data_IF_154468490177
#
_entry.id   IF_154468490177
#
_cell.length_a   1.000
_cell.length_b   1.000
_cell.length_c   1.000
_cell.angle_alpha   90.00
_cell.angle_beta   90.00
_cell.angle_gamma   90.00
#
_symmetry.space_group_name_H-M   'P 1'
#
loop_
_entity.id
_entity.type
_entity.pdbx_description
1 polymer ?
#
# COMPACT_ATOMS: atom_id res chain seq x y z
N UNK A 1 12.84 11.10 -19.14
CA UNK A 1 11.59 11.33 -18.76
C UNK A 1 11.62 10.81 -16.79
N UNK A 2 11.16 11.34 -15.88
CA UNK A 2 11.18 11.92 -14.17
C UNK A 2 9.58 10.61 -14.04
N UNK A 3 9.74 10.17 -13.01
CA UNK A 3 9.02 9.16 -12.16
C UNK A 3 8.92 9.99 -11.41
N UNK A 4 7.58 10.68 -10.76
CA UNK A 4 7.11 11.39 -10.15
C UNK A 4 6.25 10.38 -8.84
N UNK A 5 6.61 10.06 -8.13
CA UNK A 5 5.20 9.71 -7.05
C UNK A 5 4.21 10.42 -6.06
N UNK A 6 3.63 10.39 -6.18
CA UNK A 6 2.75 11.16 -5.38
C UNK A 6 1.85 10.15 -4.22
N UNK A 7 2.55 10.55 -2.88
CA UNK A 7 1.69 9.77 -1.63
C UNK A 7 1.33 11.04 -0.54
N UNK A 8 -0.13 10.96 0.05
CA UNK A 8 -0.70 11.48 0.88
C UNK A 8 -1.34 10.46 1.64
N UNK A 9 -1.55 10.72 2.83
CA UNK A 9 -2.48 9.81 3.67
C UNK A 9 -4.04 9.92 3.24
N UNK A 10 -4.47 10.61 2.63
CA UNK A 10 -5.74 10.87 1.82
C UNK A 10 -5.99 9.91 0.74
N UNK A 11 -5.44 9.91 0.21
CA UNK A 11 -5.00 9.11 -0.93
C UNK A 11 -4.99 7.34 -0.91
N UNK A 12 -5.67 6.98 -1.61
CA UNK A 12 -5.77 5.03 -1.17
C UNK A 12 -4.94 4.16 -1.69
N UNK A 13 -4.07 4.97 -2.13
CA UNK A 13 -2.35 4.15 -3.07
C UNK A 13 -1.89 5.21 -3.91
N UNK A 14 -0.31 5.08 -3.54
CA UNK A 14 0.71 6.30 -3.98
C UNK A 14 0.26 5.64 -5.99
N UNK A 15 0.49 7.10 -6.56
CA UNK A 15 0.71 6.97 -7.93
C UNK A 15 1.55 7.35 -8.17
N UNK A 16 2.38 6.69 -9.12
CA UNK A 16 3.72 6.98 -10.04
C UNK A 16 3.06 7.55 -11.57
N UNK A 17 3.98 9.09 -11.97
CA UNK A 17 3.57 9.30 -13.54
C UNK A 17 4.23 9.55 -13.94
N UNK A 18 5.16 9.82 -15.44
CA UNK A 18 6.10 10.35 -16.09
C UNK A 18 5.55 11.46 -16.04
N UNK A 19 6.65 12.16 -15.71
CA UNK A 19 7.06 13.55 -16.30
C UNK A 19 7.72 13.84 -17.45
N UNK A 20 7.49 14.40 -18.11
CA UNK A 20 8.65 15.16 -19.08
C UNK A 20 9.30 16.33 -18.80
N UNK A 21 10.51 16.57 -18.56
CA UNK A 21 11.33 17.72 -18.13
C UNK A 21 11.31 18.27 -19.14
N UNK A 22 10.92 20.05 -19.12
CA UNK A 22 10.88 21.32 -20.07
C UNK A 22 9.72 21.01 -21.00
N UNK A 23 8.89 20.09 -20.45
CA UNK A 23 7.34 20.88 -21.00
C UNK A 23 6.73 21.66 -20.20
N UNK A 24 6.56 22.82 -19.94
CA UNK A 24 5.88 23.79 -19.58
C UNK A 24 4.75 23.66 -18.37
N UNK A 25 4.90 22.34 -17.67
CA UNK A 25 3.73 21.64 -16.77
C UNK A 25 4.54 21.95 -15.24
N UNK A 26 3.72 22.68 -14.59
CA UNK A 26 4.01 22.06 -13.32
C UNK A 26 3.93 20.87 -12.58
N UNK A 27 5.03 20.65 -11.22
CA UNK A 27 4.41 19.79 -10.80
C UNK A 27 2.69 19.64 -10.07
N UNK A 28 1.76 20.74 -9.74
CA UNK A 28 0.76 20.74 -10.12
C UNK A 28 0.20 20.45 -10.95
N UNK A 29 0.40 21.29 -12.43
CA UNK A 29 -0.37 20.88 -13.60
C UNK A 29 -0.34 19.30 -13.80
N UNK A 30 0.65 18.81 -13.54
CA UNK A 30 0.83 16.83 -13.58
C UNK A 30 0.05 15.68 -12.80
N UNK A 31 -0.04 16.92 -11.45
CA UNK A 31 -1.23 16.48 -10.47
C UNK A 31 -2.55 16.64 -10.71
N UNK A 32 -2.59 17.61 -11.59
CA UNK A 32 -4.37 17.88 -12.42
C UNK A 32 -4.79 17.02 -12.83
N UNK A 33 -3.82 16.61 -14.19
CA UNK A 33 -4.15 15.56 -15.47
C UNK A 33 -3.85 14.71 -14.89
N UNK A 34 -3.43 13.81 -13.90
CA UNK A 34 -3.52 12.58 -12.96
C UNK A 34 -4.29 12.42 -12.31
N UNK A 35 -5.89 13.44 -11.99
CA UNK A 35 -6.29 13.83 -10.41
C UNK A 35 -5.68 13.66 -9.20
N UNK A 36 -4.86 14.25 -9.42
CA UNK A 36 -4.03 13.97 -8.25
C UNK A 36 -4.60 15.28 -7.24
N UNK A 37 -5.27 14.61 -5.83
CA UNK A 37 -5.76 15.95 -5.10
C UNK A 37 -4.83 16.74 -4.36
N UNK A 38 -3.48 17.47 -4.84
CA UNK A 38 -2.88 18.67 -4.01
C UNK A 38 -3.59 19.73 -3.97
N UNK A 39 -4.00 20.10 -2.41
CA UNK A 39 -4.88 21.15 -2.39
C UNK A 39 -4.36 22.15 -3.03
N UNK A 40 -5.01 23.71 -3.48
CA UNK A 40 -4.51 24.68 -4.48
C UNK A 40 -5.90 25.89 -3.85
N UNK A 41 -4.91 27.14 -3.68
CA UNK A 41 -5.85 28.31 -3.98
C UNK A 41 -5.82 28.84 -5.10
N UNK A 42 -4.55 29.92 -4.84
CA UNK A 42 -3.67 30.38 -6.21
C UNK A 42 -3.33 30.16 -7.40
N UNK A 43 -2.35 29.21 -7.16
CA UNK A 43 -2.06 28.57 -8.24
C UNK A 43 -0.68 29.40 -8.56
N UNK A 44 0.01 30.27 -7.67
CA UNK A 44 0.84 31.50 -8.37
C UNK A 44 1.83 31.69 -7.70
N UNK A 45 1.37 30.61 -6.39
CA UNK A 45 3.13 30.79 -5.46
C UNK A 45 2.71 31.57 -4.21
N UNK A 46 1.56 32.49 -4.27
CA UNK A 46 1.20 33.51 -2.91
C UNK A 46 0.70 32.74 -1.69
N UNK A 47 0.08 31.93 -1.80
CA UNK A 47 -0.71 31.22 -0.92
C UNK A 47 0.02 29.74 0.34
N UNK A 48 0.51 29.15 -0.47
CA UNK A 48 1.42 28.13 0.22
C UNK A 48 0.35 26.85 0.09
N UNK A 49 -1.03 26.95 -0.07
CA UNK A 49 -1.57 25.84 -0.06
C UNK A 49 -1.17 24.71 -0.60
N UNK A 50 -0.11 24.85 -1.76
CA UNK A 50 0.22 23.63 -2.70
C UNK A 50 1.33 23.13 -1.96
N UNK A 51 1.54 23.32 -1.09
CA UNK A 51 2.77 22.85 -0.05
C UNK A 51 3.09 21.44 -0.30
N UNK A 52 4.14 20.79 -1.08
CA UNK A 52 4.69 19.74 -0.76
C UNK A 52 6.19 19.05 -0.26
N UNK A 53 6.22 18.36 0.34
CA UNK A 53 7.78 17.37 0.05
C UNK A 53 8.24 16.89 -0.60
N UNK A 54 9.27 17.04 -1.20
CA UNK A 54 10.07 16.45 -2.13
C UNK A 54 11.34 15.65 -1.91
N UNK A 55 10.86 14.37 -2.02
CA UNK A 55 12.51 13.57 -1.68
C UNK A 55 13.02 12.46 -3.24
N UNK A 56 14.35 12.46 -2.83
CA UNK A 56 14.37 12.27 -4.11
C UNK A 56 15.03 10.65 -4.33
N UNK A 57 14.61 10.08 -5.05
CA UNK A 57 15.21 8.25 -5.30
C UNK A 57 16.45 7.89 -5.77
N UNK A 58 17.39 9.27 -5.72
CA UNK A 58 18.78 8.76 -6.35
C UNK A 58 20.02 9.16 -5.44
N UNK A 59 21.19 8.09 -5.02
CA UNK A 59 21.74 8.64 -4.60
C UNK A 59 23.15 9.85 -5.10
N UNK A 60 22.86 10.95 -5.00
CA UNK A 60 23.85 11.99 -5.03
C UNK A 60 23.06 13.37 -4.70
N UNK A 61 23.67 14.77 -4.87
CA UNK A 61 23.11 15.89 -5.26
C UNK A 61 21.71 15.88 -6.29
N UNK A 62 20.78 16.74 -5.65
CA UNK A 62 20.19 17.04 -6.16
C UNK A 62 20.22 17.69 -8.00
N UNK A 63 19.27 17.74 -8.67
CA UNK A 63 19.92 18.43 -9.47
C UNK A 63 19.42 20.17 -9.54
N UNK A 64 20.49 20.95 -9.65
CA UNK A 64 20.05 22.89 -9.17
C UNK A 64 18.36 23.12 -10.02
N UNK A 65 18.11 23.33 -8.66
CA UNK A 65 16.37 23.97 -9.61
C UNK A 65 16.07 25.20 -8.67
N UNK A 66 16.30 26.07 -9.24
CA UNK A 66 16.19 27.70 -9.03
C UNK A 66 14.55 27.99 -8.21
N UNK A 67 14.35 28.52 -7.18
CA UNK A 67 13.34 28.94 -6.17
C UNK A 67 13.14 30.05 -6.40
N UNK A 68 11.52 30.29 -6.72
CA UNK A 68 11.38 32.10 -6.76
C UNK A 68 11.31 32.65 -5.52
N UNK A 69 11.23 33.94 -6.00
CA UNK A 69 11.43 34.66 -4.28
C UNK A 69 10.54 34.87 -3.60
N UNK A 70 9.35 34.91 -4.43
CA UNK A 70 7.44 34.67 -3.99
C UNK A 70 7.68 33.31 -3.11
N UNK A 71 8.36 32.02 -3.80
CA UNK A 71 8.03 30.87 -3.23
C UNK A 71 8.63 30.39 -1.90
N UNK A 72 10.06 31.06 -2.02
CA UNK A 72 10.88 31.37 -1.07
C UNK A 72 10.25 32.21 0.88
N UNK A 73 9.20 33.54 0.34
CA UNK A 73 9.01 33.94 1.19
C UNK A 73 7.88 33.69 1.73
N UNK A 74 7.12 32.81 1.04
CA UNK A 74 5.96 31.83 1.63
C UNK A 74 6.37 30.99 2.53
N UNK A 75 7.45 30.33 2.20
CA UNK A 75 7.96 28.51 2.72
C UNK A 75 8.69 29.27 3.99
N UNK A 76 9.21 30.37 4.15
CA UNK A 76 9.66 31.05 5.40
C UNK A 76 8.57 31.08 6.29
N UNK A 77 7.35 32.33 5.66
CA UNK A 77 6.52 32.42 6.77
C UNK A 77 5.63 31.18 7.33
N UNK A 78 5.67 30.06 7.11
CA UNK A 78 5.13 28.67 7.05
C UNK A 78 6.24 28.37 7.61
N UNK A 79 7.16 28.48 8.11
CA UNK A 79 8.24 27.88 8.79
C UNK A 79 8.83 26.64 8.66
N UNK A 80 8.59 26.00 6.66
CA UNK A 80 9.07 25.00 6.58
C UNK A 80 10.87 25.26 5.87
N UNK A 81 11.17 26.00 5.75
CA UNK A 81 12.42 26.21 5.70
C UNK A 81 13.41 27.25 6.23
N UNK A 82 14.32 26.87 6.80
CA UNK A 82 15.71 27.55 7.53
C UNK A 82 16.10 28.86 6.45
N UNK A 83 16.45 29.71 7.43
CA UNK A 83 17.40 30.88 6.42
C UNK A 83 18.71 30.06 5.48
N UNK A 84 19.47 29.16 6.50
CA UNK A 84 20.35 28.14 5.53
C UNK A 84 20.21 27.96 4.52
N UNK A 85 19.39 27.07 4.68
CA UNK A 85 17.87 26.44 3.29
C UNK A 85 18.36 27.77 2.42
N UNK A 86 17.72 28.40 2.60
CA UNK A 86 17.13 29.92 1.42
C UNK A 86 18.61 30.76 1.36
N UNK A 87 19.80 30.56 1.81
CA UNK A 87 20.72 30.93 1.57
C UNK A 87 21.51 30.03 0.63
N UNK A 88 21.52 28.25 0.52
CA UNK A 88 21.71 27.40 0.07
C UNK A 88 20.82 27.75 -1.51
N UNK A 89 19.87 27.89 -1.53
CA UNK A 89 18.66 28.42 -2.42
C UNK A 89 19.52 29.28 -3.65
N UNK A 90 19.44 30.41 -2.77
CA UNK A 90 20.38 31.69 -3.79
C UNK A 90 21.66 32.03 -4.35
N UNK A 91 22.64 31.01 -3.14
CA UNK A 91 23.94 31.05 -3.55
C UNK A 91 24.33 30.09 -4.59
N UNK A 92 24.33 28.66 -3.83
CA UNK A 92 24.39 27.18 -4.74
C UNK A 92 23.37 26.72 -5.60
N UNK A 93 22.30 27.07 -5.59
CA UNK A 93 20.86 27.01 -6.46
C UNK A 93 20.62 25.67 -5.81
N UNK A 94 20.41 25.94 -4.56
CA UNK A 94 20.37 23.93 -4.14
C UNK A 94 18.54 23.96 -3.62
N UNK A 95 17.82 23.38 -4.18
CA UNK A 95 16.39 22.90 -3.73
C UNK A 95 15.96 22.54 -2.44
N UNK A 96 15.14 23.16 -1.46
CA UNK A 96 14.67 23.03 -0.38
C UNK A 96 13.66 21.66 -0.34
N UNK A 97 14.02 20.59 0.64
CA UNK A 97 13.29 19.81 0.96
C UNK A 97 11.17 20.07 0.52
N UNK A 98 11.41 21.43 1.31
CA UNK A 98 9.25 21.69 0.89
C UNK A 98 9.51 22.89 -0.10
N UNK A 99 8.39 22.67 -1.24
CA UNK A 99 8.46 22.98 -2.31
C UNK A 99 6.65 23.30 -2.35
N UNK A 100 6.23 24.62 -2.94
CA UNK A 100 4.96 24.91 -3.39
C UNK A 100 5.29 23.86 -5.40
N UNK A 101 4.36 23.37 -5.06
CA UNK A 101 3.91 22.63 -6.09
C UNK A 101 3.51 23.28 -7.60
N UNK A 102 3.01 24.06 -6.98
CA UNK A 102 2.56 25.70 -8.38
C UNK A 102 4.10 25.93 -9.21
N UNK A 103 4.99 25.69 -8.28
CA UNK A 103 6.68 26.76 -8.92
C UNK A 103 7.39 25.19 -9.23
N UNK A 104 7.09 24.67 -8.86
CA UNK A 104 7.85 23.18 -8.98
C UNK A 104 8.40 22.77 -10.60
N UNK A 105 9.23 23.06 -11.26
CA UNK A 105 9.34 22.65 -12.27
C UNK A 105 9.90 20.61 -12.53
N UNK A 106 9.39 19.78 -13.04
CA UNK A 106 9.88 18.44 -13.00
C UNK A 106 11.19 18.49 -14.00
N UNK A 107 11.93 18.36 -13.23
CA UNK A 107 13.60 18.04 -13.46
C UNK A 107 13.57 16.01 -13.93
N UNK A 108 14.67 15.88 -14.84
CA UNK A 108 15.17 14.74 -14.99
C UNK A 108 15.37 13.67 -13.96
N UNK A 109 14.63 13.74 -12.89
CA UNK A 109 15.09 12.80 -12.08
C UNK A 109 13.90 12.28 -11.00
N UNK A 110 14.06 11.25 -10.84
CA UNK A 110 12.60 10.45 -10.26
C UNK A 110 12.53 10.86 -8.46
N UNK A 111 11.49 11.96 -8.38
CA UNK A 111 11.04 11.89 -6.87
C UNK A 111 9.85 11.30 -6.62
N UNK A 112 9.85 11.22 -5.25
CA UNK A 112 8.40 11.25 -4.35
C UNK A 112 7.82 12.43 -4.11
N UNK A 113 6.71 12.50 -4.04
CA UNK A 113 5.82 13.91 -3.45
C UNK A 113 5.29 13.44 -2.33
N UNK A 114 5.37 13.80 -1.09
CA UNK A 114 4.36 13.45 -0.04
C UNK A 114 3.73 15.12 0.44
N UNK A 115 2.58 14.71 0.69
CA UNK A 115 1.48 16.02 1.13
C UNK A 115 0.31 15.56 1.98
N UNK A 116 0.04 16.44 2.62
CA UNK A 116 -1.02 16.18 3.63
C UNK A 116 -2.73 15.99 3.03
N UNK A 117 -3.19 16.99 2.02
CA UNK A 117 -4.04 16.33 0.93
C UNK A 117 -5.12 17.60 1.58
N UNK A 118 -6.47 17.44 0.88
CA UNK A 118 -7.37 18.06 1.02
C UNK A 118 -8.07 17.85 1.87
N UNK A 119 -8.00 18.25 3.71
CA UNK A 119 -8.75 17.53 4.87
C UNK A 119 -10.40 18.16 4.73
N UNK A 120 -10.78 18.70 3.92
CA UNK A 120 -12.35 18.76 3.46
C UNK A 120 -12.78 17.70 3.02
N UNK A 121 -12.05 16.92 2.15
CA UNK A 121 -12.55 15.49 1.56
C UNK A 121 -12.26 14.25 2.63
N UNK A 122 -12.77 13.58 3.01
CA UNK A 122 -12.79 12.29 3.64
C UNK A 122 -11.57 11.16 2.93
N UNK A 123 -10.88 10.76 4.03
CA UNK A 123 -9.61 9.95 3.48
C UNK A 123 -10.33 9.17 2.00
N UNK A 124 -9.85 8.50 0.76
CA UNK A 124 -10.56 7.98 -0.09
C UNK A 124 -10.28 6.57 0.65
N UNK A 125 -11.09 5.49 0.81
CA UNK A 125 -11.02 4.33 1.39
C UNK A 125 -10.80 3.55 0.20
N UNK A 126 -9.45 2.46 0.52
CA UNK A 126 -8.95 1.37 -0.05
C UNK A 126 -9.85 1.24 -1.39
N UNK A 127 -9.21 1.12 -2.58
CA UNK A 127 -10.20 0.32 -3.19
C UNK A 127 -10.35 -0.85 -3.15
N UNK A 128 -11.65 -1.59 -2.89
CA UNK A 128 -11.81 -2.63 -2.71
C UNK A 128 -12.55 -3.60 -4.28
N UNK A 129 -12.12 -4.85 -4.42
CA UNK A 129 -12.72 -5.53 -5.54
C UNK A 129 -14.07 -5.36 -5.70
N UNK A 130 -14.69 -5.98 -6.47
CA UNK A 130 -16.41 -6.04 -6.58
C UNK A 130 -16.87 -7.15 -5.86
N UNK A 131 -16.25 -8.21 -5.20
CA UNK A 131 -15.98 -9.53 -4.56
C UNK A 131 -15.93 -9.00 -3.28
N UNK A 132 -15.18 -7.70 -3.03
CA UNK A 132 -15.22 -7.54 -1.50
C UNK A 132 -16.67 -7.33 -0.96
N UNK A 133 -18.05 -6.98 -1.82
CA UNK A 133 -19.15 -6.84 -1.08
C UNK A 133 -20.29 -8.12 -0.90
N UNK A 134 -19.74 -9.21 -1.45
CA UNK A 134 -20.21 -10.24 -1.02
C UNK A 134 -19.05 -11.33 -0.82
N UNK A 135 -18.55 -11.45 0.24
CA UNK A 135 -17.85 -12.37 1.17
C UNK A 135 -18.33 -13.29 1.64
N UNK A 136 -20.02 -12.66 2.05
CA UNK A 136 -20.54 -13.32 2.70
C UNK A 136 -21.67 -14.06 2.01
N UNK A 137 -21.86 -14.24 0.54
CA UNK A 137 -23.02 -14.48 -0.06
C UNK A 137 -24.68 -13.78 0.39
N UNK A 138 -24.05 -12.68 0.80
CA UNK A 138 -25.26 -12.00 1.88
C UNK A 138 -25.15 -11.78 2.82
N UNK A 139 -24.46 -12.85 4.07
CA UNK A 139 -24.53 -13.00 5.20
C UNK A 139 -23.92 -11.30 5.96
N UNK A 140 -24.88 -11.20 7.25
CA UNK A 140 -24.24 -9.75 7.79
C UNK A 140 -23.34 -10.45 9.20
N UNK A 141 -22.33 -9.92 9.06
CA UNK A 141 -21.64 -10.55 10.82
C UNK A 141 -22.25 -9.83 11.59
N UNK A 142 -23.29 -10.56 12.54
CA UNK A 142 -24.13 -10.32 13.27
C UNK A 142 -23.30 -10.83 15.01
N UNK A 143 -22.53 -11.33 15.16
CA UNK A 143 -21.90 -11.37 16.54
C UNK A 143 -20.75 -11.52 16.44
N UNK A 144 -20.05 -11.58 17.59
CA UNK A 144 -18.50 -12.03 17.89
C UNK A 144 -18.57 -13.65 18.10
N UNK A 145 -19.20 -14.27 18.01
CA UNK A 145 -19.34 -15.60 17.76
C UNK A 145 -18.91 -16.17 16.64
N UNK A 146 -19.58 -15.71 15.24
CA UNK A 146 -19.88 -15.88 13.91
C UNK A 146 -18.56 -15.19 13.79
N UNK A 147 -18.47 -14.22 14.28
CA UNK A 147 -16.63 -13.46 13.60
C UNK A 147 -15.49 -14.00 13.80
N UNK A 148 -15.44 -14.55 14.49
CA UNK A 148 -14.54 -15.48 15.69
C UNK A 148 -14.61 -17.09 14.53
N UNK A 149 -15.44 -17.29 14.26
CA UNK A 149 -15.81 -18.89 13.30
C UNK A 149 -15.02 -18.77 12.44
N UNK A 150 -15.36 -17.47 11.50
CA UNK A 150 -14.53 -16.89 10.16
C UNK A 150 -12.94 -16.83 10.07
N UNK A 151 -13.08 -16.16 11.07
CA UNK A 151 -11.23 -15.30 11.43
C UNK A 151 -10.42 -16.51 11.89
N UNK A 152 -11.24 -18.15 12.39
CA UNK A 152 -10.35 -19.37 12.67
C UNK A 152 -9.75 -20.01 11.36
N UNK A 153 -11.38 -19.97 10.85
CA UNK A 153 -11.22 -20.72 9.31
C UNK A 153 -9.99 -20.23 8.72
N UNK A 154 -10.29 -18.77 8.53
CA UNK A 154 -9.54 -17.85 7.51
C UNK A 154 -7.25 -18.59 7.81
N UNK A 155 -7.88 -17.83 8.96
CA UNK A 155 -5.94 -18.11 9.76
C UNK A 155 -5.40 -19.55 9.53
N UNK A 156 -7.02 -20.35 10.21
CA UNK A 156 -5.93 -21.58 9.63
C UNK A 156 -5.53 -22.14 8.52
N UNK A 157 -6.44 -21.71 7.48
CA UNK A 157 -6.34 -22.21 5.85
C UNK A 157 -5.13 -21.43 5.31
N UNK A 158 -5.20 -20.28 6.12
CA UNK A 158 -3.59 -18.78 5.45
C UNK A 158 -2.47 -19.74 6.07
N UNK A 159 -2.59 -19.98 7.25
CA UNK A 159 -0.89 -20.71 7.72
C UNK A 159 -0.45 -21.90 7.13
N UNK A 160 -1.79 -22.90 6.65
CA UNK A 160 -1.64 -24.13 6.11
C UNK A 160 -0.87 -23.78 4.52
N UNK A 161 -1.89 -22.75 4.01
CA UNK A 161 -1.00 -22.21 2.23
C UNK A 161 0.14 -21.79 2.58
N UNK A 162 0.54 -21.03 3.29
CA UNK A 162 1.94 -20.28 3.45
C UNK A 162 2.81 -21.25 3.52
N UNK A 163 2.75 -22.51 4.97
CA UNK A 163 3.50 -23.66 5.06
C UNK A 163 3.67 -23.86 3.68
N UNK A 164 2.91 -24.46 2.89
CA UNK A 164 2.73 -25.67 2.07
C UNK A 164 3.40 -24.30 0.80
N UNK A 165 3.71 -23.48 0.32
CA UNK A 165 4.31 -22.32 -0.39
C UNK A 165 5.40 -22.44 -0.06
N UNK A 166 5.73 -22.32 1.17
CA UNK A 166 7.47 -22.13 2.25
C UNK A 166 7.92 -23.54 1.28
N UNK A 167 7.53 -24.87 1.50
CA UNK A 167 8.19 -26.16 1.43
C UNK A 167 8.33 -26.03 -0.29
N UNK A 168 7.07 -25.67 -1.12
CA UNK A 168 7.15 -25.43 -2.50
C UNK A 168 8.44 -24.25 -3.10
N UNK A 169 8.83 -23.65 -2.38
CA UNK A 169 9.71 -22.76 -2.54
C UNK A 169 11.53 -22.94 -2.10
N UNK A 170 11.24 -24.08 -1.14
CA UNK A 170 12.50 -24.66 -0.53
C UNK A 170 12.52 -26.16 -1.84
N UNK A 171 11.64 -26.52 -2.47
CA UNK A 171 11.80 -27.66 -3.16
C UNK A 171 12.63 -26.86 -4.62
N UNK A 172 12.21 -25.91 -4.98
CA UNK A 172 12.90 -24.80 -6.01
C UNK A 172 13.87 -24.40 -5.53
N UNK A 173 14.86 -24.57 -4.50
CA UNK A 173 15.80 -23.55 -3.93
C UNK A 173 15.96 -22.48 -3.46
N UNK A 174 14.66 -21.74 -3.67
CA UNK A 174 14.35 -20.36 -3.16
C UNK A 174 14.15 -19.79 -1.64
N UNK A 175 15.45 -20.64 -1.09
CA UNK A 175 15.69 -20.29 0.32
C UNK A 175 15.21 -18.95 0.94
N UNK A 176 14.87 -18.23 0.58
CA UNK A 176 14.80 -16.34 1.10
C UNK A 176 13.03 -16.29 0.48
N UNK A 177 12.38 -16.92 -0.07
CA UNK A 177 10.98 -16.70 -0.18
C UNK A 177 10.81 -17.76 0.29
N UNK A 178 10.91 -19.05 0.79
CA UNK A 178 10.80 -19.91 1.42
C UNK A 178 10.44 -19.08 2.83
N UNK A 179 11.75 -18.31 3.42
CA UNK A 179 11.59 -18.05 4.52
C UNK A 179 10.80 -17.02 4.81
N UNK A 180 10.11 -16.40 3.80
CA UNK A 180 8.88 -15.01 3.95
C UNK A 180 8.30 -16.16 4.13
N UNK A 181 7.77 -17.11 3.60
CA UNK A 181 6.27 -17.62 4.02
C UNK A 181 5.56 -18.09 5.25
N UNK A 182 7.13 -18.72 5.41
CA UNK A 182 6.94 -19.52 6.68
C UNK A 182 6.87 -18.61 7.90
N UNK A 183 7.11 -17.39 7.69
CA UNK A 183 6.60 -16.40 8.40
C UNK A 183 5.47 -15.95 9.04
N UNK A 184 5.04 -15.66 6.87
CA UNK A 184 3.55 -15.26 7.25
C UNK A 184 2.36 -16.44 7.80
N UNK A 185 3.09 -17.66 7.32
CA UNK A 185 2.19 -19.02 8.20
C UNK A 185 2.27 -18.83 10.14
N UNK A 186 3.84 -18.22 10.25
CA UNK A 186 3.55 -18.47 11.73
C UNK A 186 2.59 -17.13 12.41
N UNK A 187 2.78 -15.85 11.28
CA UNK A 187 1.81 -15.11 11.94
C UNK A 187 0.07 -15.71 11.99
N UNK A 188 -0.45 -15.95 10.80
CA UNK A 188 -1.66 -16.59 11.07
C UNK A 188 -1.67 -17.64 11.80
N UNK A 189 -0.72 -18.30 12.18
CA UNK A 189 -1.44 -19.36 13.64
C UNK A 189 -1.32 -18.60 14.67
N UNK A 190 -0.59 -17.67 15.09
CA UNK A 190 -1.12 -16.76 16.20
C UNK A 190 -2.26 -16.22 16.42
N UNK A 191 -2.75 -15.99 15.39
CA UNK A 191 -3.86 -14.90 14.86
C UNK A 191 -4.86 -16.20 15.21
N UNK A 192 -5.17 -17.92 14.73
CA UNK A 192 -5.40 -18.30 14.91
C UNK A 192 -5.79 -18.96 16.60
N UNK A 193 -4.72 -19.38 17.03
CA UNK A 193 -4.20 -19.45 18.83
C UNK A 193 -5.09 -18.34 19.20
N UNK A 194 -4.83 -17.05 18.91
CA UNK A 194 -5.51 -16.12 19.48
C UNK A 194 -7.32 -16.19 19.53
N UNK A 195 -7.59 -16.23 18.32
CA UNK A 195 -9.11 -16.24 17.57
C UNK A 195 -10.10 -17.16 18.02
N UNK A 196 -9.27 -18.73 18.43
CA UNK A 196 -9.71 -19.51 19.38
C UNK A 196 -9.24 -19.27 20.75
N UNK A 197 -8.29 -18.87 21.28
CA UNK A 197 -8.05 -18.69 22.74
C UNK A 197 -9.99 -17.53 23.12
N UNK A 198 -10.09 -16.87 22.17
CA UNK A 198 -10.87 -15.68 22.24
C UNK A 198 -12.63 -16.35 22.28
N UNK A 199 -12.47 -17.57 21.35
CA UNK A 199 -13.48 -18.66 20.51
C UNK A 199 -14.08 -19.19 21.96
N UNK A 200 -13.00 -19.43 22.95
CA UNK A 200 -12.89 -20.45 24.44
C UNK A 200 -14.09 -20.02 25.36
N UNK A 201 -15.38 -21.06 24.61
CA UNK A 201 -16.50 -21.17 26.07
C UNK A 201 -17.76 -20.21 25.50
N UNK A 202 -17.24 -20.37 24.46
CA UNK A 202 -18.59 -19.68 23.22
C UNK A 202 -18.93 -21.09 22.54
N UNK A 203 -20.21 -20.64 21.87
CA UNK A 203 -20.35 -21.84 21.00
C UNK A 203 -20.45 -21.11 19.27
N UNK A 204 -19.16 -20.51 19.35
CA UNK A 204 -18.75 -20.56 17.77
C UNK A 204 -18.86 -21.48 16.99
N UNK A 205 -18.68 -22.61 17.02
CA UNK A 205 -18.67 -23.80 15.63
C UNK A 205 -20.03 -24.10 15.49
N UNK A 206 -21.22 -23.23 16.38
CA UNK A 206 -22.65 -23.61 15.35
C UNK A 206 -22.14 -22.42 13.84
N UNK A 207 -21.21 -21.45 13.52
CA UNK A 207 -21.13 -20.61 12.79
C UNK A 207 -19.99 -20.58 11.95
N UNK A 208 -19.17 -22.16 11.77
CA UNK A 208 -18.30 -22.60 11.38
C UNK A 208 -18.50 -22.30 9.54
N UNK A 209 -17.80 -21.41 8.76
CA UNK A 209 -18.12 -21.65 7.33
C UNK A 209 -18.34 -22.77 6.53
N UNK A 210 -18.75 -23.46 5.55
CA UNK A 210 -18.65 -24.22 4.78
C UNK A 210 -17.79 -23.48 3.71
N UNK A 211 -17.74 -24.24 3.02
CA UNK A 211 -16.66 -23.35 1.44
C UNK A 211 -17.43 -22.93 0.72
N UNK A 212 -18.71 -23.90 0.34
CA UNK A 212 -19.97 -22.68 -0.12
C UNK A 212 -20.29 -21.46 -0.01
N UNK A 213 -20.01 -20.87 1.31
CA UNK A 213 -20.40 -19.59 2.00
C UNK A 213 -19.06 -18.95 1.59
N UNK A 214 -18.04 -18.73 0.92
CA UNK A 214 -17.57 -17.91 0.28
C UNK A 214 -17.64 -17.70 -1.57
N UNK A 215 -16.97 -16.77 -1.61
CA UNK A 215 -17.21 -15.98 -2.87
C UNK A 215 -16.46 -17.27 -4.27
N UNK A 216 -15.46 -17.74 -3.77
CA UNK A 216 -14.65 -18.18 -4.62
C UNK A 216 -14.44 -19.79 -4.07
N UNK A 217 -15.60 -20.49 -3.35
CA UNK A 217 -15.23 -21.55 -2.63
C UNK A 217 -14.42 -21.92 -1.75
N UNK A 218 -13.69 -20.95 -1.62
CA UNK A 218 -12.36 -20.79 -1.09
C UNK A 218 -11.96 -19.47 0.04
N UNK A 219 -11.30 -19.67 1.27
CA UNK A 219 -10.96 -18.65 2.07
C UNK A 219 -10.57 -17.82 1.50
N UNK A 220 -10.46 -16.47 1.87
CA UNK A 220 -9.88 -15.07 1.02
C UNK A 220 -8.25 -15.43 0.89
N UNK A 221 -7.60 -16.06 1.91
CA UNK A 221 -6.11 -16.35 1.85
C UNK A 221 -6.09 -17.49 0.92
N UNK A 222 -6.61 -18.29 0.49
CA UNK A 222 -6.39 -19.67 0.15
C UNK A 222 -6.38 -19.29 -1.73
N UNK A 223 -5.10 -19.45 -2.18
CA UNK A 223 -5.16 -19.06 -4.28
C UNK A 223 -5.36 -20.22 -4.58
N UNK A 224 -6.34 -20.66 -5.47
CA UNK A 224 -5.90 -21.50 -6.62
C UNK A 224 -4.81 -21.75 -7.35
N UNK A 225 -3.97 -20.36 -7.39
CA UNK A 225 -2.90 -21.48 -8.43
C UNK A 225 -1.67 -22.33 -8.40
N UNK A 226 -2.14 -23.00 -7.65
CA UNK A 226 -1.13 -24.68 -7.19
C UNK A 226 -1.16 -25.45 -7.80
N UNK A 227 -1.90 -25.20 -9.29
CA UNK A 227 -2.28 -26.93 -10.03
C UNK A 227 -1.09 -26.83 -10.47
N UNK A 228 0.42 -27.68 -9.73
CA UNK A 228 1.16 -28.38 -10.46
C UNK A 228 2.03 -28.11 -11.44
N UNK A 229 2.26 -26.73 -12.03
CA UNK A 229 3.26 -26.16 -12.67
C UNK A 229 4.84 -25.80 -12.37
N UNK A 230 5.91 -27.32 -12.72
CA UNK A 230 7.42 -27.16 -12.48
C UNK A 230 8.26 -25.80 -12.85
N UNK A 231 6.82 -24.91 -13.25
CA UNK A 231 7.79 -23.45 -14.28
C UNK A 231 7.44 -22.45 -12.94
N UNK A 232 6.94 -22.91 -11.99
CA UNK A 232 6.49 -21.60 -11.33
C UNK A 232 7.63 -20.96 -10.77
N UNK A 233 7.58 -19.48 -11.02
CA UNK A 233 8.51 -18.54 -10.89
C UNK A 233 8.30 -17.96 -9.51
N UNK A 234 9.52 -17.43 -8.87
CA UNK A 234 9.55 -16.97 -7.52
C UNK A 234 8.29 -16.04 -7.02
N UNK A 235 8.58 -15.29 -8.46
CA UNK A 235 7.52 -14.09 -8.46
C UNK A 235 5.86 -14.24 -8.76
N UNK A 236 5.43 -15.41 -9.31
CA UNK A 236 4.51 -16.04 -9.36
C UNK A 236 3.78 -16.57 -8.23
N UNK A 237 4.46 -16.90 -7.20
CA UNK A 237 4.13 -17.52 -6.00
C UNK A 237 4.04 -16.29 -5.25
N UNK A 238 4.79 -15.22 -5.34
CA UNK A 238 4.53 -14.05 -4.48
C UNK A 238 3.30 -13.18 -4.35
N UNK A 239 3.07 -13.23 -5.96
CA UNK A 239 1.79 -12.80 -6.69
C UNK A 239 0.58 -13.24 -6.16
N UNK A 240 0.14 -14.66 -6.42
CA UNK A 240 -0.58 -15.13 -5.66
C UNK A 240 -0.62 -15.29 -3.70
N UNK A 241 0.74 -15.21 -3.18
CA UNK A 241 0.16 -14.66 -1.94
C UNK A 241 -0.27 -13.60 -1.49
N UNK A 242 0.34 -11.79 -2.55
CA UNK A 242 -0.52 -11.20 -2.70
C UNK A 242 -2.32 -11.25 -2.54
N UNK A 243 -2.63 -11.82 -3.80
CA UNK A 243 -3.77 -12.08 -4.05
C UNK A 243 -4.65 -12.53 -2.96
N UNK A 244 -4.19 -13.26 -2.60
CA UNK A 244 -4.88 -14.06 -1.00
C UNK A 244 -4.64 -12.50 -0.13
N UNK A 245 -3.77 -12.27 0.35
CA UNK A 245 -3.43 -11.69 1.42
C UNK A 245 -4.50 -9.89 0.90
N UNK A 246 -4.74 -9.54 -0.19
CA UNK A 246 -5.23 -9.07 -0.57
C UNK A 246 -7.18 -9.09 -0.26
N UNK A 247 -7.67 -10.22 -0.60
CA UNK A 247 -9.00 -10.44 -0.14
C UNK A 247 -9.07 -10.94 0.97
N UNK A 248 -8.34 -10.88 1.96
CA UNK A 248 -8.52 -11.32 3.82
C UNK A 248 -8.32 -9.81 3.86
N UNK A 249 -7.67 -8.86 3.85
CA UNK A 249 -7.65 -7.39 3.91
C UNK A 249 -9.15 -6.88 3.78
N UNK A 250 -9.75 -6.97 2.09
CA UNK A 250 -10.80 -6.48 2.03
C UNK A 250 -12.57 -7.62 2.73
N UNK A 251 -11.84 -8.63 3.25
CA UNK A 251 -12.78 -9.53 4.17
C UNK A 251 -12.98 -8.96 5.41
N UNK A 252 -11.85 -8.13 6.03
CA UNK A 252 -12.18 -8.17 7.46
C UNK A 252 -12.05 -6.25 7.44
N UNK A 253 -11.91 -5.87 6.24
CA UNK A 253 -12.13 -4.27 6.12
C UNK A 253 -13.67 -4.06 6.10
N UNK A 254 -14.26 -5.05 5.12
CA UNK A 254 -15.99 -4.88 4.89
C UNK A 254 -16.67 -5.45 5.77
N UNK A 255 -16.02 -6.04 6.93
CA UNK A 255 -16.71 -6.34 8.22
C UNK A 255 -16.52 -5.21 9.36
N UNK A 256 -15.40 -4.71 9.32
CA UNK A 256 -14.87 -3.44 9.87
C UNK A 256 -15.81 -2.13 9.43
N UNK A 257 -16.78 -1.96 8.48
CA UNK A 257 -17.72 -1.18 8.27
C UNK A 257 -18.68 -1.21 8.43
N UNK A 258 -19.15 -2.69 8.10
CA UNK A 258 -20.43 -3.38 7.89
C UNK A 258 -21.26 -3.91 8.97
N UNK A 259 -20.77 -4.17 9.91
CA UNK A 259 -20.73 -4.91 11.23
C UNK A 259 -21.48 -3.76 12.29
N UNK A 260 -22.44 -4.02 12.97
CA UNK A 260 -23.23 -3.78 13.33
C UNK A 260 -22.34 -3.53 15.08
N UNK A 261 -22.10 -4.59 15.37
CA UNK A 261 -21.71 -5.17 16.84
C UNK A 261 -20.19 -4.33 17.03
N UNK A 262 -20.28 -3.23 17.87
CA UNK A 262 -19.05 -2.69 18.19
C UNK A 262 -17.76 -3.38 18.49
N UNK A 263 -17.49 -4.59 19.17
CA UNK A 263 -17.19 -5.46 19.42
C UNK A 263 -16.20 -5.94 18.05
N UNK A 264 -16.91 -6.37 17.02
CA UNK A 264 -16.89 -7.20 15.61
C UNK A 264 -15.96 -6.02 15.39
N UNK A 265 -16.66 -5.01 15.14
CA UNK A 265 -16.30 -3.48 14.68
C UNK A 265 -14.11 -3.44 14.73
N UNK A 266 -14.13 -3.70 16.56
CA UNK A 266 -12.91 -3.14 16.91
C UNK A 266 -12.13 -4.27 16.50
N UNK A 267 -12.41 -5.55 16.68
CA UNK A 267 -11.67 -6.66 16.00
C UNK A 267 -11.33 -7.14 14.96
N UNK A 268 -12.04 -6.51 14.19
CA UNK A 268 -11.84 -6.77 12.17
C UNK A 268 -10.83 -5.24 12.19
N UNK A 269 -11.40 -4.14 12.75
CA UNK A 269 -10.26 -3.11 12.46
C UNK A 269 -8.64 -3.78 12.89
N UNK A 270 -8.92 -4.61 13.62
CA UNK A 270 -7.01 -5.05 14.06
C UNK A 270 -6.59 -6.11 13.26
N UNK A 271 -7.18 -6.62 12.44
CA UNK A 271 -6.99 -7.49 11.28
C UNK A 271 -6.59 -7.06 10.11
N UNK A 272 -7.20 -5.68 9.36
CA UNK A 272 -6.93 -4.96 8.59
C UNK A 272 -5.63 -4.19 8.26
N UNK A 273 -5.42 -3.80 9.96
CA UNK A 273 -4.27 -3.27 10.01
C UNK A 273 -3.35 -4.37 9.72
N UNK A 274 -2.83 -5.43 10.38
CA UNK A 274 -2.56 -6.85 10.14
C UNK A 274 -2.30 -7.46 8.78
N UNK A 275 -3.18 -7.13 8.24
CA UNK A 275 -3.14 -7.67 6.17
C UNK A 275 -2.71 -6.66 5.97
N UNK A 276 -3.05 -5.24 6.25
CA UNK A 276 -2.52 -4.20 4.93
C UNK A 276 -0.52 -4.17 5.27
N UNK A 277 -0.32 -4.66 6.46
CA UNK A 277 0.82 -4.91 7.21
C UNK A 277 1.38 -6.45 5.85
N UNK A 278 1.02 -7.63 5.88
CA UNK A 278 1.37 -8.45 4.69
C UNK A 278 1.64 -8.15 3.59
N UNK A 279 -0.12 -7.41 2.82
CA UNK A 279 0.11 -6.60 1.70
C UNK A 279 0.97 -5.97 1.36
N UNK A 280 1.74 -4.70 2.24
CA UNK A 280 2.86 -3.83 2.25
C UNK A 280 4.21 -5.12 2.09
N UNK A 281 4.33 -5.93 3.14
CA UNK A 281 5.83 -7.01 2.71
C UNK A 281 5.80 -7.63 1.41
N UNK A 282 4.27 -8.32 0.79
CA UNK A 282 4.72 -8.82 0.11
C UNK A 282 4.67 -7.90 -1.44
N UNK A 283 4.49 -6.85 -1.27
CA UNK A 283 4.20 -5.90 -2.45
C UNK A 283 5.73 -5.40 -2.31
N UNK A 284 6.35 -5.12 -1.56
CA UNK A 284 7.95 -5.12 -1.80
C UNK A 284 9.28 -6.02 -1.91
N UNK A 285 8.70 -7.28 -2.12
CA UNK A 285 9.12 -8.27 -2.30
C UNK A 285 9.20 -8.69 -3.84
N UNK A 286 7.84 -8.42 -4.04
CA UNK A 286 7.52 -8.29 -5.51
C UNK A 286 8.49 -7.12 -6.28
N UNK A 287 8.10 -5.88 -5.76
CA UNK A 287 9.39 -5.03 -6.39
C UNK A 287 10.35 -5.39 -6.96
N UNK A 288 11.22 -5.94 -5.44
CA UNK A 288 12.67 -6.45 -5.23
C UNK A 288 12.55 -7.54 -6.53
N UNK A 289 12.00 -8.40 -6.96
CA UNK A 289 11.94 -9.67 -7.97
C UNK A 289 11.92 -8.65 -9.45
N UNK A 290 10.71 -8.01 -9.26
CA UNK A 290 10.88 -7.28 -10.48
C UNK A 290 11.68 -6.64 -11.08
N UNK A 291 12.31 -5.97 -10.31
CA UNK A 291 13.75 -5.44 -10.47
C UNK A 291 14.87 -6.04 -10.68
N UNK A 292 14.92 -7.19 -10.39
CA UNK A 292 16.18 -8.65 -10.31
C UNK A 292 16.01 -8.56 -11.84
N UNK A 293 14.64 -9.07 -12.46
CA UNK A 293 14.39 -9.76 -13.46
C UNK A 293 15.00 -8.49 -14.19
N UNK A 294 14.55 -7.32 -14.10
CA UNK A 294 14.97 -6.08 -15.50
C UNK A 294 16.74 -5.95 -15.44
N UNK A 295 17.05 -5.89 -13.99
CA UNK A 295 18.37 -6.09 -14.02
C UNK A 295 18.88 -7.05 -14.88
N UNK A 296 18.67 -8.43 -14.85
CA UNK A 296 19.30 -9.58 -15.34
C UNK A 296 19.06 -9.48 -16.96
N UNK A 297 17.82 -9.23 -17.50
CA UNK A 297 17.18 -9.27 -18.83
C UNK A 297 18.30 -7.95 -19.53
N UNK A 298 18.67 -6.95 -18.90
CA UNK A 298 19.67 -6.12 -19.65
C UNK A 298 21.04 -6.08 -20.00
N UNK A 299 21.80 -7.16 -18.91
CA UNK A 299 22.38 -7.94 -18.49
C UNK A 299 22.97 -8.90 -19.58
N UNK A 300 21.87 -9.33 -20.68
CA UNK A 300 22.28 -11.00 -21.35
C UNK A 300 21.65 -10.06 -23.35
N UNK A 301 21.44 -8.81 -23.11
CA UNK A 301 21.26 -8.15 -24.63
C UNK A 301 22.28 -6.99 -24.55
#
# INVERSE_FOLDING_TARGET
MANVTFHSPVMAKDITVYGVAGERGTLLALAKTHKVPIPFDCGDGECGSCLVEVQYQHKGEPMSLSMQEKEKEVLRQLGKITKEEIENAEVRDMPSRHRLACQYIIRHEDIRVSFEGDQTLPAKKPAMSVSAHTFFGGVQMQNVEMFLAYSIKVEEEAAIHFDELGVAMEACGNEKVAALFHQLARYSRLHWEEAKARAAGKDFERYLPQDHMWPTFETPELTSLWGADPALTKLDALKAALEGERRGFEFYHHVAETAKDPEVRSMAKAFVKEESDHVAILERWIQGEETELKAGGKAGA
#
